data_IF_743518658059
#
_entry.id   IF_743518658059
#
_cell.length_a   1.000
_cell.length_b   1.000
_cell.length_c   1.000
_cell.angle_alpha   90.00
_cell.angle_beta   90.00
_cell.angle_gamma   90.00
#
_symmetry.space_group_name_H-M   'P 1'
#
loop_
_entity.id
_entity.type
_entity.pdbx_description
1 polymer ?
#
# COMPACT_ATOMS: atom_id res chain seq x y z
N UNK A 1 -33.60 75.40 -62.04
CA UNK A 1 -32.76 74.64 -62.01
C UNK A 1 -32.48 73.91 -60.29
N UNK A 2 -33.05 73.86 -59.58
CA UNK A 2 -33.56 73.83 -57.94
C UNK A 2 -34.38 72.64 -57.99
N UNK A 3 -34.26 71.40 -58.67
CA UNK A 3 -35.13 70.80 -57.58
C UNK A 3 -34.09 68.96 -57.26
N UNK A 4 -32.85 69.46 -57.63
CA UNK A 4 -32.42 67.78 -57.97
C UNK A 4 -31.65 67.44 -56.95
N UNK A 5 -30.97 68.52 -56.10
CA UNK A 5 -30.63 68.18 -54.73
C UNK A 5 -30.77 68.09 -53.14
N UNK A 6 -32.18 67.88 -53.33
CA UNK A 6 -33.39 67.57 -52.03
C UNK A 6 -33.56 65.82 -51.81
N UNK A 7 -33.12 65.29 -52.64
CA UNK A 7 -33.26 63.67 -52.75
C UNK A 7 -32.41 62.88 -52.38
N UNK A 8 -31.25 63.31 -52.38
CA UNK A 8 -29.91 62.20 -51.39
C UNK A 8 -29.99 62.14 -49.98
N UNK A 9 -30.38 63.50 -49.56
CA UNK A 9 -30.15 63.40 -48.20
C UNK A 9 -30.88 62.38 -46.77
N UNK A 10 -32.24 61.37 -47.65
CA UNK A 10 -32.83 60.65 -46.37
C UNK A 10 -32.42 59.47 -46.40
N UNK A 11 -30.97 58.96 -47.05
CA UNK A 11 -30.90 57.39 -47.32
C UNK A 11 -29.59 57.10 -45.81
N UNK A 12 -29.43 57.78 -44.90
CA UNK A 12 -28.23 57.54 -44.17
C UNK A 12 -28.92 57.94 -42.40
N UNK A 13 -29.64 57.15 -42.17
CA UNK A 13 -29.90 56.94 -40.92
C UNK A 13 -30.75 55.41 -40.63
N UNK A 14 -29.37 54.37 -40.06
CA UNK A 14 -29.45 53.36 -38.77
C UNK A 14 -27.55 52.94 -38.08
N UNK A 15 -27.79 53.80 -37.83
CA UNK A 15 -26.09 53.47 -36.72
C UNK A 15 -26.62 52.79 -36.03
N UNK A 16 -27.61 51.98 -35.36
CA UNK A 16 -27.89 50.97 -34.65
C UNK A 16 -27.32 49.69 -35.56
N UNK A 17 -27.94 49.21 -36.98
CA UNK A 17 -26.88 48.40 -37.25
C UNK A 17 -25.76 47.81 -37.53
N UNK A 18 -25.05 48.80 -37.85
CA UNK A 18 -23.71 48.99 -37.77
C UNK A 18 -22.94 48.71 -36.60
N UNK A 19 -23.42 48.94 -35.10
CA UNK A 19 -23.17 48.87 -33.81
C UNK A 19 -23.50 47.04 -33.51
N UNK A 20 -24.62 46.80 -33.88
CA UNK A 20 -24.88 45.25 -33.83
C UNK A 20 -24.03 44.72 -34.76
N UNK A 21 -23.71 44.89 -35.67
CA UNK A 21 -22.48 43.68 -36.86
C UNK A 21 -20.99 44.48 -35.98
N UNK A 22 -20.45 45.47 -35.03
CA UNK A 22 -19.61 45.57 -34.51
C UNK A 22 -19.15 44.99 -33.18
N UNK A 23 -20.82 44.88 -32.78
CA UNK A 23 -20.31 44.05 -31.35
C UNK A 23 -20.93 42.71 -31.31
N UNK A 24 -21.36 42.23 -32.58
CA UNK A 24 -21.08 40.57 -33.04
C UNK A 24 -19.51 40.39 -33.32
N UNK A 25 -18.83 40.83 -34.45
CA UNK A 25 -17.23 40.88 -34.67
C UNK A 25 -16.40 41.38 -33.87
N UNK A 26 -16.64 42.21 -32.39
CA UNK A 26 -16.46 42.08 -31.13
C UNK A 26 -16.42 41.15 -30.81
N UNK A 27 -18.06 40.86 -29.98
CA UNK A 27 -17.87 39.28 -29.25
C UNK A 27 -17.38 38.06 -30.15
N UNK A 28 -17.56 37.97 -31.36
CA UNK A 28 -16.58 36.87 -32.10
C UNK A 28 -15.16 37.00 -31.93
N UNK A 29 -14.62 37.92 -31.79
CA UNK A 29 -12.82 37.97 -31.33
C UNK A 29 -12.72 38.16 -30.10
N UNK A 30 -13.58 38.05 -29.13
CA UNK A 30 -13.81 38.49 -27.80
C UNK A 30 -14.05 36.87 -27.22
N UNK A 31 -14.15 35.53 -28.11
CA UNK A 31 -14.04 34.29 -28.08
C UNK A 31 -12.35 34.25 -27.89
N UNK A 32 -12.17 33.57 -26.60
CA UNK A 32 -10.77 33.60 -25.88
C UNK A 32 -10.61 32.56 -27.38
N UNK A 33 -9.51 32.37 -28.19
CA UNK A 33 -9.19 31.43 -28.73
C UNK A 33 -9.42 29.98 -28.51
N UNK A 34 -10.02 29.40 -28.57
CA UNK A 34 -9.96 28.54 -28.25
C UNK A 34 -8.76 27.81 -28.99
N UNK A 35 -8.03 27.87 -27.89
CA UNK A 35 -6.66 26.73 -28.34
C UNK A 35 -7.04 25.29 -28.43
N UNK A 36 -7.42 24.88 -29.42
CA UNK A 36 -7.20 23.59 -29.78
C UNK A 36 -6.02 22.87 -29.28
N UNK A 37 -6.57 22.59 -27.87
CA UNK A 37 -5.28 21.70 -27.22
C UNK A 37 -4.75 20.74 -27.84
N UNK A 38 -3.62 20.98 -28.25
CA UNK A 38 -3.10 19.35 -29.24
C UNK A 38 -2.84 18.33 -28.43
N UNK A 39 -3.21 17.07 -28.75
CA UNK A 39 -2.84 15.62 -27.63
C UNK A 39 -1.65 16.22 -26.89
N UNK A 40 -0.55 16.58 -27.60
CA UNK A 40 0.62 16.82 -26.94
C UNK A 40 0.45 17.99 -25.29
N UNK A 41 0.21 18.90 -25.77
CA UNK A 41 -0.03 19.98 -25.17
C UNK A 41 -1.54 19.16 -23.89
N UNK A 42 -2.19 18.62 -24.17
CA UNK A 42 -3.11 17.92 -22.88
C UNK A 42 -2.33 17.28 -22.16
N UNK A 43 -1.12 16.36 -22.63
CA UNK A 43 -0.89 15.46 -21.96
C UNK A 43 0.17 16.23 -21.08
N UNK A 44 0.87 16.77 -21.58
CA UNK A 44 2.16 17.79 -20.70
C UNK A 44 1.37 18.22 -19.20
N UNK A 45 0.01 18.75 -20.19
CA UNK A 45 -0.89 19.21 -18.64
C UNK A 45 -1.24 18.58 -17.85
N UNK A 46 -1.83 17.25 -18.74
CA UNK A 46 -2.21 16.03 -17.40
C UNK A 46 -0.89 15.93 -16.68
N UNK A 47 0.24 15.25 -17.16
CA UNK A 47 1.28 15.41 -15.87
C UNK A 47 1.86 16.58 -15.42
N UNK A 48 1.47 17.90 -15.60
CA UNK A 48 2.13 18.49 -14.62
C UNK A 48 0.64 18.95 -13.35
N UNK A 49 -0.11 18.51 -13.55
CA UNK A 49 -1.42 18.50 -12.70
C UNK A 49 -1.05 17.42 -11.83
N UNK A 50 -1.00 16.11 -12.09
CA UNK A 50 -0.63 14.67 -11.55
C UNK A 50 0.57 15.20 -10.62
N UNK A 51 1.82 15.85 -11.13
CA UNK A 51 2.89 16.00 -10.42
C UNK A 51 3.06 17.22 -9.16
N UNK A 52 1.88 18.10 -9.73
CA UNK A 52 1.12 19.34 -8.43
C UNK A 52 0.46 18.92 -7.65
N UNK A 53 -0.31 17.66 -7.83
CA UNK A 53 -1.35 17.26 -7.04
C UNK A 53 -2.53 18.30 -7.20
N UNK A 54 -2.83 18.92 -7.85
CA UNK A 54 -3.76 19.54 -8.86
C UNK A 54 -4.77 18.19 -9.04
N UNK A 55 -5.42 17.02 -8.38
CA UNK A 55 -5.97 16.06 -8.83
C UNK A 55 -7.29 16.01 -9.04
N UNK A 56 -8.18 17.04 -9.07
CA UNK A 56 -9.36 16.89 -9.35
C UNK A 56 -9.69 17.72 -10.89
N UNK A 57 -8.17 18.41 -11.25
CA UNK A 57 -8.51 19.34 -13.04
C UNK A 57 -7.53 18.31 -13.63
N UNK A 58 -6.82 17.26 -13.24
CA UNK A 58 -6.11 16.26 -13.73
C UNK A 58 -7.21 15.31 -13.98
N UNK A 59 -8.39 15.03 -13.15
CA UNK A 59 -9.48 14.01 -13.40
C UNK A 59 -10.22 14.92 -14.56
N UNK A 60 -10.54 16.17 -14.50
CA UNK A 60 -11.25 16.46 -15.40
C UNK A 60 -10.75 16.86 -16.77
N UNK A 61 -9.58 17.41 -16.83
CA UNK A 61 -8.77 17.03 -18.09
C UNK A 61 -8.73 15.41 -18.40
N UNK A 62 -8.48 14.78 -18.26
CA UNK A 62 -8.23 13.15 -18.54
C UNK A 62 -9.32 12.77 -18.62
N UNK A 63 -10.29 13.15 -18.28
CA UNK A 63 -12.66 12.54 -18.76
C UNK A 63 -12.30 13.35 -20.35
N UNK A 64 -11.91 14.77 -20.22
CA UNK A 64 -11.96 15.73 -21.64
C UNK A 64 -11.41 14.88 -22.58
N UNK A 65 -9.58 14.65 -22.33
CA UNK A 65 -9.22 14.11 -23.26
C UNK A 65 -9.24 12.58 -23.47
N UNK A 66 -9.61 11.37 -22.17
CA UNK A 66 -9.98 10.25 -23.27
C UNK A 66 -11.76 10.20 -23.96
N UNK A 67 -12.31 11.38 -23.65
CA UNK A 67 -13.61 11.24 -24.58
C UNK A 67 -13.27 12.07 -26.38
N UNK A 68 -12.32 12.79 -26.43
CA UNK A 68 -11.46 13.24 -27.25
C UNK A 68 -11.10 12.17 -28.02
N UNK A 69 -10.01 11.54 -27.44
CA UNK A 69 -9.02 10.76 -28.18
C UNK A 69 -9.13 9.23 -27.53
N UNK A 70 -9.94 8.60 -27.33
CA UNK A 70 -10.58 7.12 -26.94
C UNK A 70 -9.88 6.08 -26.89
N UNK A 71 -9.34 6.14 -27.80
CA UNK A 71 -7.75 5.48 -28.73
C UNK A 71 -7.10 5.35 -28.04
N UNK A 72 -6.58 6.59 -27.27
CA UNK A 72 -5.01 6.66 -26.76
C UNK A 72 -4.69 6.38 -25.35
N UNK A 73 -3.96 5.13 -25.13
CA UNK A 73 -3.85 4.25 -23.83
C UNK A 73 -3.03 5.32 -22.52
N UNK A 74 -2.43 6.13 -23.41
CA UNK A 74 -1.65 7.21 -22.38
C UNK A 74 -2.56 7.84 -21.40
N UNK A 75 -3.61 8.38 -22.13
CA UNK A 75 -4.82 9.33 -21.29
C UNK A 75 -5.56 8.54 -20.66
N UNK A 76 -5.96 7.31 -20.76
CA UNK A 76 -6.44 6.48 -20.19
C UNK A 76 -5.74 5.79 -18.40
N UNK A 77 -4.29 5.75 -18.80
CA UNK A 77 -2.98 5.24 -17.74
C UNK A 77 -3.10 6.59 -17.16
N UNK A 78 -3.15 8.60 -17.03
CA UNK A 78 -3.01 9.40 -16.46
C UNK A 78 -4.56 9.16 -15.68
N UNK A 79 -5.07 9.42 -16.43
CA UNK A 79 -6.71 9.36 -15.50
C UNK A 79 -6.86 8.17 -14.64
N UNK A 80 -6.59 7.29 -15.41
CA UNK A 80 -6.51 5.87 -13.89
C UNK A 80 -5.41 6.68 -12.49
N UNK A 81 -4.16 6.39 -12.61
CA UNK A 81 -3.43 7.52 -11.52
C UNK A 81 -4.06 8.27 -11.09
N UNK A 82 -4.39 9.79 -12.06
CA UNK A 82 -5.26 10.82 -11.18
C UNK A 82 -6.13 9.77 -10.12
N UNK A 83 -7.34 9.22 -10.74
CA UNK A 83 -7.93 8.66 -9.88
C UNK A 83 -8.03 7.53 -8.48
N UNK A 84 -6.92 7.07 -8.79
CA UNK A 84 -6.06 6.37 -7.67
C UNK A 84 -5.24 7.43 -6.50
N UNK A 85 -4.48 8.46 -6.87
CA UNK A 85 -4.15 9.50 -6.63
C UNK A 85 -5.49 10.42 -5.47
N UNK A 86 -6.46 10.29 -6.26
CA UNK A 86 -7.80 10.73 -5.83
C UNK A 86 -8.59 9.62 -4.77
N UNK A 87 -8.17 8.88 -4.42
CA UNK A 87 -9.33 7.68 -3.67
C UNK A 87 -9.86 6.49 -4.18
N UNK A 88 -10.33 6.89 -5.65
CA UNK A 88 -11.41 6.11 -6.39
C UNK A 88 -10.73 5.23 -7.11
N UNK A 89 -10.32 4.15 -6.41
CA UNK A 89 -9.69 2.71 -6.54
C UNK A 89 -10.72 2.23 -7.62
N UNK A 90 -11.77 2.16 -7.61
CA UNK A 90 -12.76 1.18 -8.94
C UNK A 90 -12.34 2.49 -10.12
N UNK A 91 -12.47 3.79 -10.34
CA UNK A 91 -12.34 4.20 -11.48
C UNK A 91 -10.70 4.16 -12.22
N UNK A 92 -9.42 4.19 -11.48
CA UNK A 92 -8.67 4.05 -11.25
C UNK A 92 -8.58 2.56 -12.00
N UNK A 93 -8.54 1.13 -11.51
CA UNK A 93 -8.54 -0.09 -12.28
C UNK A 93 -9.68 0.02 -13.56
N UNK A 94 -10.04 0.63 -13.84
CA UNK A 94 -11.18 0.77 -14.97
C UNK A 94 -10.45 1.17 -16.08
N UNK A 95 -10.11 2.57 -15.56
CA UNK A 95 -9.22 3.04 -16.39
C UNK A 95 -7.52 2.84 -17.11
N UNK A 96 -7.11 2.21 -15.83
CA UNK A 96 -5.90 1.39 -16.00
C UNK A 96 -5.96 0.25 -16.76
N UNK A 97 -7.02 -0.90 -16.21
CA UNK A 97 -7.28 -1.85 -17.51
C UNK A 97 -7.28 -1.51 -19.13
N UNK A 98 -8.34 -0.31 -19.08
CA UNK A 98 -8.32 -0.16 -20.60
C UNK A 98 -7.03 0.29 -21.18
N UNK A 99 -6.21 1.07 -20.21
CA UNK A 99 -5.23 1.50 -21.15
C UNK A 99 -3.78 0.32 -21.47
N UNK A 100 -3.77 -1.07 -20.42
CA UNK A 100 -3.28 -2.16 -20.60
C UNK A 100 -3.96 -2.76 -21.69
N UNK A 101 -5.39 -2.82 -22.04
CA UNK A 101 -5.76 -3.27 -23.16
C UNK A 101 -5.48 -2.77 -24.66
N UNK A 102 -5.55 -1.52 -24.34
CA UNK A 102 -4.70 -0.52 -25.50
C UNK A 102 -3.67 -0.60 -25.89
N UNK A 103 -2.87 -0.74 -24.77
CA UNK A 103 -0.81 -0.81 -25.16
C UNK A 103 -0.33 -1.67 -24.27
N UNK A 104 -0.57 -3.31 -24.61
CA UNK A 104 -0.21 -4.21 -23.54
C UNK A 104 1.21 -4.31 -23.49
N UNK A 105 2.33 -3.42 -23.99
CA UNK A 105 3.12 -3.07 -23.59
C UNK A 105 3.81 -1.78 -22.37
N UNK A 106 3.07 -1.06 -22.60
CA UNK A 106 3.19 -0.09 -21.24
C UNK A 106 3.35 -1.04 -20.00
N UNK A 107 4.68 -1.01 -19.78
CA UNK A 107 5.46 -1.55 -18.39
C UNK A 107 4.53 -0.91 -17.05
N UNK A 108 4.45 0.77 -17.57
CA UNK A 108 3.76 1.44 -16.09
C UNK A 108 2.42 1.38 -15.86
N UNK A 109 1.66 1.49 -17.24
CA UNK A 109 0.29 0.87 -16.85
C UNK A 109 0.17 -0.37 -16.03
N UNK A 110 0.93 -1.37 -16.33
CA UNK A 110 0.73 -2.89 -15.78
C UNK A 110 1.12 -2.33 -13.88
N UNK A 111 2.02 -1.74 -13.69
CA UNK A 111 2.60 -0.97 -12.40
C UNK A 111 1.40 -0.72 -11.70
N UNK A 112 1.25 0.07 -12.16
CA UNK A 112 0.17 1.35 -11.48
C UNK A 112 -1.35 0.78 -11.28
N UNK A 113 -1.63 -0.38 -12.22
CA UNK A 113 -3.02 -1.22 -12.30
C UNK A 113 -2.12 -2.52 -11.11
N UNK A 114 -1.34 -2.53 -11.39
CA UNK A 114 -1.12 -3.17 -9.59
C UNK A 114 -1.25 -2.88 -8.55
N UNK A 115 -0.56 -1.66 -8.51
CA UNK A 115 -0.93 -0.81 -6.95
C UNK A 115 -2.07 -0.30 -6.96
N UNK A 116 -2.85 -0.68 -7.46
CA UNK A 116 -4.42 -0.13 -7.04
C UNK A 116 -5.28 -1.51 -6.90
N UNK A 117 -4.70 -2.68 -7.68
CA UNK A 117 -4.84 -3.80 -7.04
C UNK A 117 -4.49 -4.65 -5.65
N UNK A 118 -3.65 -4.32 -5.47
CA UNK A 118 -2.59 -3.88 -3.97
C UNK A 118 -3.50 -3.35 -3.01
N UNK A 119 -3.76 -2.27 -3.34
CA UNK A 119 -4.84 -1.77 -2.38
C UNK A 119 -5.88 -2.20 -2.17
N UNK A 120 -6.62 -3.03 -3.11
CA UNK A 120 -8.16 -3.49 -2.93
C UNK A 120 -7.87 -4.99 -2.63
N UNK A 121 -6.51 -4.97 -1.91
CA UNK A 121 -6.07 -6.62 -1.34
C UNK A 121 -6.14 -8.00 -2.42
N UNK A 122 -6.58 -7.59 -4.10
CA UNK A 122 -6.51 -8.50 -4.94
C UNK A 122 -5.23 -8.97 -5.30
N UNK A 123 -4.71 -9.60 -4.27
CA UNK A 123 -2.98 -10.32 -4.04
C UNK A 123 -2.89 -10.75 -5.85
N UNK A 124 -3.40 -12.01 -6.65
CA UNK A 124 -3.09 -12.51 -7.14
C UNK A 124 -3.74 -12.08 -8.57
N UNK A 125 -4.23 -11.13 -9.38
CA UNK A 125 -4.28 -10.64 -10.32
C UNK A 125 -3.57 -9.22 -10.04
N UNK A 126 -2.98 -8.72 -9.07
CA UNK A 126 -1.58 -7.91 -8.75
C UNK A 126 -0.05 -8.90 -9.26
N UNK A 127 -0.20 -9.62 -8.94
CA UNK A 127 0.93 -10.50 -9.36
C UNK A 127 1.09 -10.68 -10.71
N UNK A 128 -0.37 -10.87 -11.71
CA UNK A 128 -0.09 -11.35 -12.59
C UNK A 128 -0.03 -9.63 -13.51
N UNK A 129 -0.48 -8.70 -13.29
CA UNK A 129 -0.07 -7.02 -13.33
C UNK A 129 1.43 -7.05 -12.96
N UNK A 130 2.28 -7.18 -12.27
CA UNK A 130 3.14 -7.07 -11.92
C UNK A 130 4.28 -7.59 -12.69
N UNK A 131 4.05 -9.14 -13.06
CA UNK A 131 4.48 -9.88 -13.86
C UNK A 131 4.97 -9.65 -15.45
N UNK A 132 3.63 -9.25 -16.00
CA UNK A 132 3.78 -8.26 -17.03
C UNK A 132 4.23 -7.37 -17.24
N UNK A 133 4.56 -6.22 -16.26
CA UNK A 133 5.45 -5.05 -16.24
C UNK A 133 6.73 -5.04 -16.01
N UNK A 134 7.03 -6.71 -15.05
CA UNK A 134 8.71 -6.87 -15.20
C UNK A 134 8.91 -7.62 -16.25
N UNK A 135 8.28 -8.18 -17.00
CA UNK A 135 8.50 -8.97 -18.62
C UNK A 135 8.80 -7.77 -19.23
N UNK A 136 8.15 -6.36 -19.34
CA UNK A 136 8.70 -5.55 -20.36
C UNK A 136 9.56 -4.64 -19.64
N UNK A 137 10.15 -4.68 -18.09
CA UNK A 137 10.72 -3.70 -17.77
C UNK A 137 11.29 -4.64 -16.06
N UNK A 138 12.62 -5.68 -16.91
CA UNK A 138 12.90 -6.12 -16.02
C UNK A 138 13.70 -5.77 -14.44
N UNK A 139 14.24 -4.50 -15.15
CA UNK A 139 15.19 -3.93 -14.20
C UNK A 139 14.31 -2.84 -12.74
N UNK A 140 13.11 -3.15 -13.00
CA UNK A 140 12.18 -2.35 -11.88
C UNK A 140 12.83 -3.46 -10.69
N UNK A 141 13.38 -2.63 -9.75
CA UNK A 141 13.38 -3.65 -8.31
C UNK A 141 12.28 -3.30 -7.62
N UNK A 142 11.83 -2.28 -7.56
CA UNK A 142 10.14 -1.92 -6.63
C UNK A 142 9.08 -3.25 -7.04
N UNK A 143 8.94 -3.10 -8.90
CA UNK A 143 8.03 -4.04 -9.12
C UNK A 143 8.45 -5.43 -8.85
N UNK A 144 9.70 -6.03 -8.40
CA UNK A 144 10.11 -7.00 -7.85
C UNK A 144 9.75 -7.38 -6.28
N UNK A 145 9.62 -6.37 -5.95
CA UNK A 145 9.64 -6.20 -4.07
C UNK A 145 7.86 -6.29 -4.33
N UNK A 146 7.22 -5.64 -4.80
CA UNK A 146 5.69 -5.53 -5.11
C UNK A 146 4.79 -6.74 -5.38
N UNK A 147 5.93 -7.48 -6.02
CA UNK A 147 5.37 -8.63 -6.66
C UNK A 147 5.81 -10.09 -5.45
N UNK A 148 6.47 -9.78 -4.94
CA UNK A 148 7.48 -10.47 -3.70
C UNK A 148 6.31 -10.30 -2.56
N UNK A 149 5.67 -9.42 -2.29
CA UNK A 149 4.77 -8.90 -1.21
C UNK A 149 3.20 -9.56 -2.10
N UNK A 150 2.98 -9.57 -3.62
CA UNK A 150 1.81 -9.97 -3.65
C UNK A 150 1.77 -11.39 -3.70
N UNK A 151 3.29 -12.42 -3.76
CA UNK A 151 3.16 -13.74 -3.87
C UNK A 151 2.63 -13.87 -1.86
N UNK A 152 3.62 -13.17 -1.17
CA UNK A 152 3.24 -13.50 0.42
C UNK A 152 2.04 -13.42 0.72
N UNK A 153 1.12 -12.71 0.47
CA UNK A 153 -0.35 -12.39 0.62
C UNK A 153 -1.26 -13.75 -0.06
N UNK A 154 -0.72 -14.32 -0.92
CA UNK A 154 -1.60 -15.27 -1.72
C UNK A 154 -0.51 -16.99 -1.59
N UNK A 155 0.17 -16.78 -0.07
CA UNK A 155 0.54 -17.82 0.00
C UNK A 155 1.23 -18.58 -0.84
N UNK A 156 2.66 -18.13 -1.54
CA UNK A 156 3.54 -18.68 -2.65
C UNK A 156 4.61 -17.89 -2.28
N UNK A 157 5.28 -18.26 -0.49
CA UNK A 157 6.52 -17.65 -0.36
C UNK A 157 7.69 -18.04 -0.51
N UNK A 158 7.88 -19.03 -1.51
CA UNK A 158 8.94 -19.33 -2.28
C UNK A 158 9.17 -18.30 -3.18
N UNK A 159 8.32 -18.23 -4.31
CA UNK A 159 7.88 -17.31 -5.22
C UNK A 159 8.47 -16.02 -5.00
N UNK A 160 7.83 -15.40 -3.27
CA UNK A 160 8.32 -14.31 -3.13
C UNK A 160 9.56 -14.41 -2.54
N UNK A 161 10.81 -15.27 -2.32
CA UNK A 161 12.17 -14.78 -1.83
C UNK A 161 13.07 -14.93 -3.04
N UNK A 162 12.54 -15.22 -4.43
CA UNK A 162 12.99 -15.28 -5.85
C UNK A 162 13.08 -13.77 -5.60
N UNK A 163 12.26 -13.04 -5.46
CA UNK A 163 11.57 -11.66 -6.10
C UNK A 163 12.22 -10.94 -5.23
N UNK A 164 12.48 -11.08 -3.83
CA UNK A 164 12.79 -9.97 -3.01
C UNK A 164 14.63 -10.30 -2.93
N UNK A 165 15.12 -11.33 -3.73
CA UNK A 165 16.49 -12.12 -3.47
C UNK A 165 17.00 -11.10 -5.16
N UNK A 166 16.00 -10.87 -6.22
CA UNK A 166 16.12 -10.17 -7.54
C UNK A 166 15.79 -8.37 -7.19
N UNK A 167 14.99 -8.21 -6.84
CA UNK A 167 15.07 -6.76 -6.34
C UNK A 167 16.25 -6.04 -5.13
N UNK A 168 16.42 -6.83 -4.25
CA UNK A 168 18.20 -6.77 -3.53
C UNK A 168 19.31 -6.98 -4.50
N UNK A 169 19.04 -7.57 -5.41
CA UNK A 169 20.43 -7.72 -6.48
C UNK A 169 20.32 -6.73 -7.78
N UNK A 170 19.39 -5.60 -7.89
CA UNK A 170 19.00 -4.95 -8.79
C UNK A 170 19.27 -3.63 -7.81
N UNK A 171 18.58 -3.41 -6.92
CA UNK A 171 18.98 -2.31 -5.86
C UNK A 171 19.30 -2.80 -4.63
N UNK A 172 20.44 -3.04 -4.36
CA UNK A 172 21.03 -3.11 -2.89
C UNK A 172 20.67 -2.40 -1.40
N UNK A 173 20.40 -1.11 -1.95
CA UNK A 173 19.34 0.15 -1.29
C UNK A 173 17.97 0.31 -1.10
N UNK A 174 17.70 -0.88 -1.53
CA UNK A 174 15.76 -0.51 -1.90
C UNK A 174 15.37 -0.76 -0.86
N UNK A 175 14.51 -0.02 0.12
CA UNK A 175 13.94 0.30 1.02
C UNK A 175 13.09 -0.94 2.11
N UNK A 176 13.77 -1.51 3.29
CA UNK A 176 13.39 -2.64 3.92
C UNK A 176 13.12 -4.34 2.79
N UNK A 177 14.16 -3.87 2.08
CA UNK A 177 14.45 -5.12 0.68
C UNK A 177 14.65 -6.44 1.91
N UNK A 178 15.72 -6.05 3.04
CA UNK A 178 15.84 -7.15 3.67
C UNK A 178 15.00 -7.61 4.56
N UNK A 179 14.16 -6.84 4.89
CA UNK A 179 12.76 -7.09 6.01
C UNK A 179 11.85 -7.71 5.29
N UNK A 180 11.73 -7.68 4.31
CA UNK A 180 10.52 -8.45 3.24
C UNK A 180 10.83 -9.68 2.85
N UNK A 181 12.56 -9.80 2.52
CA UNK A 181 13.30 -10.99 2.56
C UNK A 181 13.19 -12.09 3.27
N UNK A 182 13.52 -11.77 4.86
CA UNK A 182 13.51 -12.35 6.45
C UNK A 182 11.92 -12.58 6.51
N UNK A 183 11.41 -12.04 6.41
CA UNK A 183 9.70 -11.99 6.42
C UNK A 183 9.08 -13.49 5.44
N UNK A 184 9.80 -13.46 4.45
CA UNK A 184 9.28 -14.24 3.35
C UNK A 184 9.82 -16.15 3.87
N UNK A 185 11.62 -15.60 4.32
CA UNK A 185 12.02 -16.93 5.21
C UNK A 185 11.31 -17.16 6.07
N UNK A 186 10.97 -16.11 7.53
CA UNK A 186 10.17 -17.15 8.32
C UNK A 186 9.16 -17.30 7.95
N UNK A 187 8.20 -16.81 7.22
CA UNK A 187 6.90 -17.70 6.98
C UNK A 187 6.94 -18.93 6.49
N UNK A 188 8.18 -19.18 6.30
CA UNK A 188 8.35 -20.92 5.85
C UNK A 188 8.85 -21.88 7.17
N UNK A 189 8.99 -20.98 8.30
CA UNK A 189 10.32 -21.74 9.64
C UNK A 189 11.56 -21.37 9.24
N UNK A 190 11.58 -21.05 8.42
CA UNK A 190 13.26 -20.76 7.87
C UNK A 190 14.04 -19.73 8.62
N UNK A 191 13.55 -19.74 9.89
CA UNK A 191 13.88 -18.85 10.89
C UNK A 191 15.82 -18.41 10.80
N UNK A 192 16.26 -19.02 10.93
CA UNK A 192 18.09 -18.73 11.08
C UNK A 192 18.04 -17.76 9.98
N UNK A 193 17.52 -17.66 9.04
CA UNK A 193 17.62 -17.12 7.37
C UNK A 193 17.12 -15.95 7.60
N UNK A 194 15.71 -15.76 8.02
CA UNK A 194 15.16 -14.75 8.45
C UNK A 194 16.18 -13.94 9.59
N UNK A 195 16.47 -14.50 10.84
CA UNK A 195 17.64 -13.48 11.20
C UNK A 195 18.79 -13.19 11.01
N UNK A 196 19.59 -13.58 9.76
CA UNK A 196 20.70 -13.09 9.31
C UNK A 196 19.58 -11.68 8.10
N UNK A 197 19.10 -11.38 7.85
CA UNK A 197 18.14 -10.83 7.21
C UNK A 197 17.59 -9.87 8.12
N UNK A 198 17.06 -9.75 8.99
CA UNK A 198 16.35 -8.13 9.52
C UNK A 198 17.85 -7.90 10.67
N UNK A 199 18.52 -9.07 10.66
CA UNK A 199 19.52 -8.25 11.39
C UNK A 199 20.84 -7.40 10.43
N UNK A 200 20.85 -7.97 9.16
CA UNK A 200 21.11 -7.26 7.82
C UNK A 200 20.23 -5.79 7.42
N UNK A 201 19.15 -5.77 7.92
CA UNK A 201 18.34 -4.59 7.37
C UNK A 201 18.37 -3.37 8.48
N UNK A 202 18.73 -4.17 9.91
CA UNK A 202 18.98 -3.13 10.87
C UNK A 202 20.22 -2.60 11.26
N UNK A 203 21.43 -2.97 10.27
CA UNK A 203 21.97 -2.44 10.46
C UNK A 203 22.60 -1.35 8.88
N UNK A 204 21.45 -1.76 8.42
CA UNK A 204 21.86 -0.48 6.85
C UNK A 204 20.32 0.42 7.35
N UNK A 205 19.51 0.46 8.18
CA UNK A 205 18.58 1.44 7.77
C UNK A 205 18.17 2.06 9.67
N UNK A 206 19.00 0.85 10.55
CA UNK A 206 18.21 1.44 11.66
C UNK A 206 17.28 1.04 12.05
N UNK A 207 17.21 1.37 13.36
CA UNK A 207 16.17 0.67 14.18
C UNK A 207 14.53 1.01 13.87
N UNK A 208 13.98 -0.07 13.45
CA UNK A 208 12.39 0.00 12.87
C UNK A 208 11.75 -0.86 13.61
N UNK A 209 10.70 -0.36 14.47
CA UNK A 209 9.61 -0.96 15.27
C UNK A 209 9.24 -2.68 15.00
N UNK A 210 8.71 -2.90 13.77
CA UNK A 210 8.38 -4.42 12.96
C UNK A 210 9.66 -5.23 13.33
N UNK A 211 11.25 -4.30 12.21
CA UNK A 211 11.76 -5.62 11.98
C UNK A 211 12.74 -5.66 13.39
N UNK A 212 12.67 -4.70 14.38
CA UNK A 212 13.38 -5.18 15.58
C UNK A 212 12.43 -6.20 16.40
N UNK A 213 11.07 -6.06 16.57
CA UNK A 213 10.17 -7.46 16.22
C UNK A 213 9.80 -8.81 15.86
N UNK A 214 10.01 -8.66 14.55
CA UNK A 214 10.15 -9.87 13.75
C UNK A 214 12.04 -10.52 14.21
N UNK A 215 12.94 -9.78 14.38
CA UNK A 215 13.64 -10.01 14.59
C UNK A 215 13.94 -10.89 16.12
N UNK A 216 13.25 -10.58 17.20
CA UNK A 216 12.94 -11.07 18.17
C UNK A 216 11.88 -12.37 18.28
N UNK A 217 11.16 -12.32 17.48
CA UNK A 217 10.07 -13.43 17.15
C UNK A 217 11.09 -14.17 16.57
N UNK A 218 11.89 -14.22 15.62
CA UNK A 218 12.41 -15.44 15.15
C UNK A 218 13.40 -15.85 15.93
N UNK A 219 14.30 -15.14 16.51
CA UNK A 219 15.01 -16.07 17.94
C UNK A 219 14.13 -16.74 18.51
N UNK A 220 12.99 -16.38 18.96
CA UNK A 220 11.87 -16.56 19.81
C UNK A 220 11.84 -18.65 19.12
N UNK A 221 11.24 -18.43 18.18
CA UNK A 221 10.82 -19.18 17.47
C UNK A 221 12.17 -20.47 16.88
N UNK A 222 13.04 -19.93 17.06
CA UNK A 222 14.58 -20.38 16.91
C UNK A 222 15.13 -21.12 18.24
N UNK A 223 14.09 -21.11 19.26
CA UNK A 223 14.63 -21.21 20.68
C UNK A 223 15.95 -20.64 21.42
N UNK A 224 16.08 -19.54 20.75
CA UNK A 224 17.34 -18.27 21.05
C UNK A 224 16.79 -17.83 22.25
N UNK A 225 16.09 -17.64 23.14
CA UNK A 225 15.47 -17.33 24.02
C UNK A 225 16.05 -16.15 24.61
N UNK A 226 17.27 -16.36 25.41
CA UNK A 226 17.88 -15.31 25.64
C UNK A 226 17.99 -13.93 24.58
N UNK A 227 18.48 -14.19 23.76
CA UNK A 227 18.06 -12.82 22.64
C UNK A 227 17.52 -12.88 22.12
N UNK A 228 16.33 -13.29 21.89
CA UNK A 228 15.00 -12.70 21.63
C UNK A 228 13.91 -11.82 23.14
N UNK A 229 14.53 -12.31 24.18
CA UNK A 229 14.52 -11.11 25.17
C UNK A 229 14.85 -10.19 24.97
N UNK A 230 16.16 -9.75 24.31
CA UNK A 230 16.79 -8.75 24.34
C UNK A 230 15.98 -7.89 23.16
N UNK A 231 16.10 -8.11 21.92
CA UNK A 231 15.09 -7.63 20.95
C UNK A 231 13.71 -7.25 21.46
N UNK A 232 12.57 -8.36 22.16
CA UNK A 232 11.49 -8.05 22.32
C UNK A 232 11.28 -6.71 23.27
N UNK A 233 12.05 -6.50 24.46
CA UNK A 233 12.53 -5.59 25.20
C UNK A 233 12.52 -4.07 24.46
N UNK A 234 13.88 -4.09 23.46
CA UNK A 234 13.35 -3.12 22.68
C UNK A 234 12.26 -2.70 21.45
N UNK A 235 11.80 -3.82 20.99
CA UNK A 235 10.14 -3.34 20.22
C UNK A 235 9.32 -2.97 21.16
N UNK A 236 9.19 -3.59 22.69
CA UNK A 236 8.02 -2.80 23.28
C UNK A 236 8.32 -1.47 24.07
N UNK A 237 9.73 -1.21 23.72
CA UNK A 237 10.05 0.38 24.00
C UNK A 237 9.81 1.30 22.51
N UNK A 238 9.93 0.67 21.52
CA UNK A 238 9.33 1.32 20.04
C UNK A 238 8.61 1.29 19.63
N UNK A 239 7.23 0.52 20.12
CA UNK A 239 5.63 0.24 20.57
C UNK A 239 5.40 -0.36 21.38
N UNK A 240 5.10 0.49 22.46
CA UNK A 240 4.34 -0.22 24.01
C UNK A 240 2.89 -0.80 23.84
N UNK A 241 2.33 -0.36 22.60
CA UNK A 241 0.76 -0.30 22.09
C UNK A 241 0.19 -1.86 21.83
N UNK A 242 1.64 -2.48 21.28
CA UNK A 242 1.36 -3.99 20.40
C UNK A 242 0.83 -4.65 21.40
N UNK A 243 0.14 -5.54 21.49
CA UNK A 243 -0.11 -6.27 22.20
C UNK A 243 0.79 -8.24 21.95
N UNK A 244 1.17 -8.16 20.84
CA UNK A 244 1.57 -9.19 20.07
C UNK A 244 3.74 -8.81 20.75
N UNK A 245 3.83 -8.09 21.06
CA UNK A 245 5.44 -7.42 21.36
C UNK A 245 5.23 -8.27 22.75
N UNK A 246 4.66 -7.85 23.85
CA UNK A 246 4.53 -8.44 25.18
C UNK A 246 4.11 -9.61 25.58
N UNK A 247 3.58 -10.13 24.51
CA UNK A 247 3.18 -11.96 24.51
C UNK A 247 4.29 -12.29 24.26
N UNK A 248 4.82 -12.11 23.14
CA UNK A 248 6.14 -12.93 23.00
C UNK A 248 7.28 -12.85 23.88
N UNK A 249 7.61 -11.34 23.97
CA UNK A 249 8.22 -10.99 25.31
C UNK A 249 8.31 -11.88 26.88
N UNK A 250 6.57 -11.87 27.11
CA UNK A 250 6.13 -13.14 27.94
C UNK A 250 6.71 -14.38 27.94
N UNK A 251 5.96 -14.25 26.79
CA UNK A 251 6.69 -16.53 26.12
C UNK A 251 8.06 -16.65 26.45
N UNK A 252 9.04 -15.68 25.75
CA UNK A 252 10.19 -15.96 25.82
C UNK A 252 11.05 -15.92 27.52
N UNK A 253 10.20 -14.71 28.28
CA UNK A 253 10.80 -15.19 29.58
C UNK A 253 10.41 -16.20 30.23
N UNK A 254 9.04 -16.57 29.81
CA UNK A 254 8.20 -17.98 30.72
C UNK A 254 9.71 -19.31 30.38
N UNK A 255 10.08 -19.38 29.20
CA UNK A 255 11.27 -20.51 28.37
C UNK A 255 12.51 -20.35 28.64
N UNK A 256 12.86 -18.77 29.01
CA UNK A 256 14.29 -18.40 29.84
C UNK A 256 13.92 -18.51 31.55
N UNK A 257 12.91 -19.43 32.10
CA UNK A 257 12.78 -19.13 33.46
C UNK A 257 12.36 -17.95 34.37
N UNK A 258 12.50 -17.19 33.59
CA UNK A 258 12.20 -15.25 34.18
C UNK A 258 10.10 -15.29 34.52
N UNK A 259 9.85 -16.41 35.78
CA UNK A 259 8.32 -15.67 35.79
C UNK A 259 7.96 -14.78 36.49
N UNK A 260 8.51 -13.86 37.34
CA UNK A 260 8.11 -12.80 37.85
C UNK A 260 8.32 -11.49 36.08
N UNK A 261 9.23 -11.48 35.47
CA UNK A 261 9.11 -10.70 34.38
C UNK A 261 8.00 -11.16 33.54
N UNK A 262 7.73 -12.45 33.54
CA UNK A 262 6.62 -12.79 32.11
C UNK A 262 5.57 -12.25 32.64
N UNK A 263 5.31 -12.45 33.99
CA UNK A 263 3.74 -12.43 34.10
C UNK A 263 3.73 -10.73 34.11
N UNK A 264 4.40 -9.80 34.05
CA UNK A 264 4.32 -8.40 34.31
C UNK A 264 4.07 -7.88 32.66
N UNK A 265 4.60 -8.79 31.51
CA UNK A 265 4.84 -8.61 30.40
C UNK A 265 3.36 -8.92 29.90
N UNK A 266 2.79 -10.10 30.35
CA UNK A 266 1.73 -11.22 29.72
C UNK A 266 0.64 -10.09 30.68
N UNK A 267 0.56 -9.38 31.68
CA UNK A 267 -0.54 -9.06 31.96
C UNK A 267 -0.41 -7.97 30.83
N UNK A 268 0.46 -7.02 30.89
CA UNK A 268 0.72 -5.81 29.72
C UNK A 268 -0.28 -6.05 28.83
N UNK A 269 0.19 -7.54 28.01
CA UNK A 269 -0.58 -7.96 26.40
C UNK A 269 -2.09 -8.16 26.51
N UNK A 270 -2.26 -8.90 28.12
CA UNK A 270 -4.16 -8.96 28.25
C UNK A 270 -4.67 -7.48 28.56
N UNK A 271 -4.07 -6.47 29.26
CA UNK A 271 -4.68 -4.96 29.07
C UNK A 271 -4.72 -4.55 28.11
N UNK A 272 -3.69 -5.15 26.95
CA UNK A 272 -3.88 -4.13 25.74
C UNK A 272 -4.94 -4.94 24.64
N UNK A 273 -4.86 -6.43 25.28
CA UNK A 273 -6.13 -7.39 24.10
C UNK A 273 -6.47 -8.45 25.12
N UNK A 274 -7.21 -7.93 25.70
CA UNK A 274 -8.18 -8.79 26.71
C UNK A 274 -9.11 -10.03 26.17
N UNK A 275 -9.50 -10.24 24.66
CA UNK A 275 -9.78 -10.94 24.04
C UNK A 275 -8.92 -12.13 23.48
N UNK A 276 -7.84 -11.82 23.18
CA UNK A 276 -6.74 -13.05 23.53
C UNK A 276 -6.47 -14.12 24.21
N UNK A 277 -6.69 -15.05 24.12
CA UNK A 277 -6.76 -16.17 25.30
C UNK A 277 -5.32 -16.53 25.27
N UNK A 278 -4.37 -16.34 24.20
CA UNK A 278 -3.02 -16.71 24.48
C UNK A 278 -2.05 -16.68 25.26
N UNK A 279 -1.99 -14.70 25.96
CA UNK A 279 -1.36 -14.68 27.25
C UNK A 279 -1.89 -15.13 28.15
N UNK A 280 -2.72 -15.30 28.59
CA UNK A 280 -3.44 -16.30 29.74
C UNK A 280 -2.96 -17.60 30.10
N UNK A 281 -3.32 -18.41 28.64
CA UNK A 281 -1.71 -20.18 28.57
C UNK A 281 -0.45 -19.63 29.35
N UNK A 282 0.38 -18.66 29.00
CA UNK A 282 1.64 -18.41 28.95
C UNK A 282 1.81 -17.75 30.82
N UNK A 283 0.44 -16.99 31.25
CA UNK A 283 0.14 -16.71 32.46
C UNK A 283 0.06 -17.48 33.51
N UNK A 284 -0.54 -18.09 33.24
CA UNK A 284 -0.52 -19.54 33.94
C UNK A 284 0.98 -20.25 34.22
N UNK A 285 1.11 -20.12 33.06
CA UNK A 285 2.61 -20.97 33.32
C UNK A 285 3.99 -20.23 33.85
N UNK A 286 3.76 -18.99 34.09
CA UNK A 286 4.59 -18.28 34.64
C UNK A 286 4.03 -18.42 36.65
N UNK A 287 3.29 -18.52 36.82
CA UNK A 287 2.20 -18.49 38.29
C UNK A 287 2.67 -19.80 38.63
N UNK A 288 2.33 -21.02 37.93
CA UNK A 288 2.79 -22.22 38.36
C UNK A 288 4.45 -22.30 38.76
N UNK A 289 4.97 -21.77 37.95
CA UNK A 289 6.67 -21.23 38.38
C UNK A 289 7.19 -20.41 39.69
N UNK A 290 6.29 -19.82 40.30
CA UNK A 290 5.74 -18.48 41.25
C UNK A 290 5.46 -19.48 42.16
N UNK A 291 4.73 -20.80 42.11
CA UNK A 291 3.83 -21.71 43.29
C UNK A 291 3.13 -20.87 43.56
N UNK A 292 1.94 -19.89 42.57
CA UNK A 292 0.55 -19.66 42.65
C UNK A 292 -0.44 -20.20 42.39
N UNK A 293 -0.49 -21.58 42.25
CA UNK A 293 -1.47 -22.36 41.68
C UNK A 293 -2.55 -22.29 41.73
N UNK A 294 -3.36 -21.79 42.54
CA UNK A 294 -4.46 -20.98 42.48
C UNK A 294 -4.94 -19.48 41.67
N UNK A 295 -4.17 -19.06 41.17
CA UNK A 295 -4.11 -18.13 40.37
C UNK A 295 -3.73 -18.37 38.55
N UNK A 296 -2.82 -19.84 38.73
CA UNK A 296 -2.44 -20.36 37.63
C UNK A 296 -3.83 -21.04 36.90
N UNK A 297 -4.74 -21.68 37.82
CA UNK A 297 -5.80 -22.34 37.61
C UNK A 297 -6.83 -21.56 37.47
N UNK A 298 -6.86 -20.06 37.73
CA UNK A 298 -8.26 -18.97 36.85
C UNK A 298 -7.41 -19.14 35.91
N UNK A 299 -6.65 -18.40 35.46
CA UNK A 299 -5.76 -17.92 34.29
C UNK A 299 -6.63 -19.38 32.98
N UNK A 300 -5.85 -20.53 33.74
CA UNK A 300 -6.15 -21.36 32.56
C UNK A 300 -7.85 -21.77 31.73
N UNK A 301 -8.86 -20.92 33.19
CA UNK A 301 -9.95 -21.16 32.79
C UNK A 301 -10.19 -20.06 32.13
N UNK A 302 -9.74 -19.16 32.16
CA UNK A 302 -10.18 -17.89 31.44
C UNK A 302 -9.71 -17.83 29.81
N UNK A 303 -8.51 -18.97 29.84
CA UNK A 303 -8.18 -19.05 28.63
C UNK A 303 -9.03 -20.25 28.02
N UNK A 304 -9.43 -20.74 28.39
CA UNK A 304 -10.87 -22.08 28.42
C UNK A 304 -12.03 -21.25 27.53
N UNK A 305 -12.25 -20.37 28.30
CA UNK A 305 -13.55 -19.57 28.24
C UNK A 305 -13.33 -18.70 27.15
N UNK A 306 -11.85 -18.06 26.88
CA UNK A 306 -11.97 -17.05 25.82
C UNK A 306 -12.03 -18.22 24.31
N UNK A 307 -11.41 -18.86 24.49
CA UNK A 307 -11.19 -20.02 22.79
C UNK A 307 -12.47 -20.70 22.85
N UNK A 308 -12.87 -21.24 24.03
CA UNK A 308 -14.58 -21.32 23.65
C UNK A 308 -15.26 -20.22 22.79
N UNK A 309 -15.10 -19.37 23.13
CA UNK A 309 -16.03 -17.81 22.85
C UNK A 309 -15.80 -17.56 21.25
N UNK A 310 -14.38 -18.12 20.82
CA UNK A 310 -13.97 -17.73 19.84
C UNK A 310 -14.71 -18.43 18.26
N UNK A 311 -15.12 -17.80 17.41
CA UNK A 311 -15.93 -18.47 16.35
C UNK A 311 -14.77 -19.72 15.59
N UNK A 312 -15.53 -20.73 15.38
CA UNK A 312 -14.75 -21.61 15.05
C UNK A 312 -13.70 -21.52 13.48
N UNK A 313 -14.20 -20.44 12.53
CA UNK A 313 -13.38 -20.12 11.35
C UNK A 313 -12.13 -19.23 12.04
N UNK A 314 -11.92 -19.10 12.92
CA UNK A 314 -10.81 -18.39 13.05
C UNK A 314 -9.16 -19.47 13.17
N UNK A 315 -10.10 -20.95 13.27
CA UNK A 315 -9.06 -21.88 13.50
C UNK A 315 -8.14 -22.32 12.26
N UNK A 316 -8.73 -21.62 11.19
CA UNK A 316 -8.09 -22.02 9.97
C UNK A 316 -6.48 -21.35 9.72
N UNK A 317 -6.14 -20.06 10.40
CA UNK A 317 -4.55 -19.72 10.49
C UNK A 317 -3.62 -19.91 11.50
N UNK A 318 -4.32 -20.94 12.28
CA UNK A 318 -3.38 -21.41 13.69
C UNK A 318 -2.85 -22.97 13.11
N UNK A 319 -3.16 -23.92 12.03
CA UNK A 319 -3.03 -24.98 11.98
C UNK A 319 -1.16 -25.20 11.54
N UNK A 320 -0.59 -24.05 12.10
CA UNK A 320 1.09 -24.08 12.08
C UNK A 320 1.76 -24.46 13.47
N UNK A 321 0.67 -25.11 14.60
CA UNK A 321 1.22 -25.11 15.74
C UNK A 321 1.12 -26.34 15.95
N UNK A 322 1.35 -27.24 15.34
CA UNK A 322 1.39 -28.53 15.71
C UNK A 322 2.74 -29.74 14.79
#
# INVERSE_FOLDING_TARGET
MTSFLQRAASSFARPHRLRLALIIILLCLACPSAHTQTQAGTRQQLLQDLESGHLQDAVLLGQQAVSRWPRDPLFRHYLGVAYFKSGDAKQAQEQLTRACDLDPKDSAAHFDLALVLLSQQNYVVAATELEASIQITPSNALAHVLLGRAYLNSNRSVQAIDEFKTALKLDPAIRLGHYHLGFAYGSLGRNDEAIAEYRTELQRSGEHPEVVYELGHSLLESGKDAEAITYLQRAAQLDPKDPNVWYNLGKAQVLSGHAAQAEASLRKSIELNAKDPSPHYQLARALEKLERADEARAERERFAELKKAQPATAGMATARDQ
#
